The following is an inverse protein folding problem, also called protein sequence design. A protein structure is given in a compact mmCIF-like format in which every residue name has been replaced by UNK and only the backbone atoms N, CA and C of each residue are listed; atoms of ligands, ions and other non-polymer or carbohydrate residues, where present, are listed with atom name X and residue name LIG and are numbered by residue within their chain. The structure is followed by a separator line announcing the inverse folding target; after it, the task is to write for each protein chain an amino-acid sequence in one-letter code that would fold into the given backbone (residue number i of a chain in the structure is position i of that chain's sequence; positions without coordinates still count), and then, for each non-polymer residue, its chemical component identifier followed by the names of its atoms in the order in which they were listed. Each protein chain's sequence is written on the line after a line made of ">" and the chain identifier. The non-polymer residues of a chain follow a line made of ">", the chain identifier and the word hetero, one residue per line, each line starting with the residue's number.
data_IF_773318927586
#
_entry.id   IF_773318927586
#
_cell.length_a   1.000
_cell.length_b   1.000
_cell.length_c   1.000
_cell.angle_alpha   90.00
_cell.angle_beta   90.00
_cell.angle_gamma   90.00
#
_symmetry.space_group_name_H-M   'P 1'
#
loop_
_entity.id
_entity.type
_entity.pdbx_description
1 polymer ?
#
# COMPACT_ATOMS: atom_id res chain seq x y z
N UNK A 1 18.01 -9.56 -19.62
CA UNK A 1 18.79 -7.83 -20.20
C UNK A 1 17.73 -7.09 -20.32
N UNK A 2 18.03 -5.84 -19.43
CA UNK A 2 17.13 -4.64 -20.12
C UNK A 2 16.87 -4.86 -21.88
N UNK A 3 17.30 -5.20 -22.56
CA UNK A 3 17.13 -5.18 -23.92
C UNK A 3 16.10 -6.27 -24.43
N UNK A 4 15.63 -6.80 -23.65
CA UNK A 4 14.92 -8.32 -24.37
C UNK A 4 15.06 -9.32 -24.78
N UNK A 5 16.35 -9.26 -25.23
CA UNK A 5 17.05 -10.59 -26.21
C UNK A 5 17.30 -11.35 -24.91
N UNK A 6 17.18 -12.70 -25.96
CA UNK A 6 17.68 -14.31 -24.71
C UNK A 6 19.51 -14.07 -24.87
N UNK A 7 19.74 -14.92 -23.76
CA UNK A 7 21.61 -14.72 -23.88
C UNK A 7 21.09 -16.21 -22.80
N UNK A 8 21.98 -17.09 -23.67
CA UNK A 8 22.47 -18.29 -23.27
C UNK A 8 24.13 -18.52 -22.77
N UNK A 9 24.70 -17.57 -22.78
CA UNK A 9 26.15 -17.30 -22.01
C UNK A 9 26.62 -17.29 -20.78
N UNK A 10 26.35 -18.47 -19.97
CA UNK A 10 26.48 -18.20 -18.39
C UNK A 10 27.93 -17.60 -18.09
N UNK A 11 27.54 -16.44 -17.72
CA UNK A 11 28.80 -15.64 -16.87
C UNK A 11 29.14 -16.23 -15.51
N UNK A 12 28.04 -16.82 -14.78
CA UNK A 12 28.73 -17.50 -13.06
C UNK A 12 27.39 -18.08 -12.28
N UNK A 13 28.01 -18.84 -11.59
CA UNK A 13 26.38 -19.79 -10.43
C UNK A 13 26.99 -19.19 -9.34
N UNK A 14 25.86 -18.75 -8.80
CA UNK A 14 25.92 -18.60 -7.14
C UNK A 14 25.22 -19.74 -6.46
N UNK A 15 24.99 -20.30 -5.22
CA UNK A 15 24.45 -21.00 -4.34
C UNK A 15 23.81 -20.00 -3.27
N UNK A 16 22.63 -19.48 -3.32
CA UNK A 16 21.84 -18.57 -2.33
C UNK A 16 21.14 -19.37 -1.68
N UNK A 17 20.72 -19.01 -0.36
CA UNK A 17 20.17 -19.17 0.75
C UNK A 17 18.39 -18.66 0.65
N UNK A 18 17.74 -18.86 0.89
CA UNK A 18 16.52 -17.82 0.93
C UNK A 18 15.57 -18.51 1.66
N UNK A 19 15.10 -17.74 3.11
CA UNK A 19 14.04 -17.79 3.86
C UNK A 19 12.85 -18.21 3.83
N UNK A 20 12.31 -18.91 3.77
CA UNK A 20 10.95 -19.37 3.40
C UNK A 20 10.03 -19.89 4.39
N UNK A 21 8.13 -19.44 3.66
CA UNK A 21 7.46 -20.10 5.09
C UNK A 21 7.58 -21.36 6.15
N UNK A 22 7.40 -20.92 7.24
CA UNK A 22 7.54 -22.11 8.14
C UNK A 22 7.16 -23.25 8.20
N UNK A 23 7.23 -24.25 8.15
CA UNK A 23 6.96 -25.81 8.27
C UNK A 23 7.03 -25.98 9.97
N UNK A 24 5.73 -26.52 10.47
CA UNK A 24 5.53 -26.93 11.66
C UNK A 24 6.46 -26.04 12.64
N UNK A 25 6.15 -24.32 12.73
CA UNK A 25 6.78 -23.41 13.20
C UNK A 25 8.26 -23.60 13.21
N UNK A 26 8.86 -24.25 12.68
CA UNK A 26 10.62 -24.09 12.52
C UNK A 26 10.81 -23.39 11.36
N UNK A 27 11.83 -22.73 11.14
CA UNK A 27 12.51 -22.22 9.87
C UNK A 27 12.84 -22.57 9.04
N UNK A 28 12.50 -22.48 7.67
CA UNK A 28 12.90 -23.04 6.68
C UNK A 28 13.73 -22.54 5.87
N UNK A 29 14.54 -22.74 4.96
CA UNK A 29 15.26 -22.60 4.06
C UNK A 29 15.35 -22.98 2.67
N UNK A 30 15.32 -22.67 1.55
CA UNK A 30 15.37 -22.70 0.28
C UNK A 30 16.64 -22.70 -0.12
N UNK A 31 17.46 -23.27 -0.69
CA UNK A 31 18.93 -23.59 -1.32
C UNK A 31 19.03 -23.44 -3.00
N UNK A 32 18.90 -22.23 -3.64
CA UNK A 32 18.93 -22.50 -4.85
C UNK A 32 19.99 -22.09 -5.80
N UNK A 33 20.46 -22.84 -6.60
CA UNK A 33 21.82 -22.36 -7.27
C UNK A 33 20.63 -21.16 -8.49
N UNK A 34 21.59 -20.42 -8.29
CA UNK A 34 21.43 -18.75 -9.33
C UNK A 34 22.25 -18.24 -10.25
N UNK A 35 21.58 -18.09 -11.55
CA UNK A 35 22.72 -18.08 -13.03
C UNK A 35 22.70 -16.67 -13.07
N UNK A 36 24.22 -16.02 -13.58
CA UNK A 36 24.07 -15.09 -14.04
C UNK A 36 24.50 -15.50 -15.57
N UNK A 37 24.21 -14.12 -16.67
CA UNK A 37 24.33 -14.30 -17.99
C UNK A 37 24.89 -12.67 -18.55
N UNK A 38 25.85 -12.83 -19.29
CA UNK A 38 26.46 -12.50 -20.26
C UNK A 38 25.37 -11.42 -21.28
N UNK A 39 25.05 -10.70 -21.25
CA UNK A 39 24.67 -10.21 -22.36
C UNK A 39 25.01 -10.00 -23.78
N UNK A 40 24.69 -10.70 -24.66
CA UNK A 40 25.30 -10.70 -26.03
C UNK A 40 25.00 -9.94 -27.54
N UNK A 41 24.15 -8.59 -27.15
CA UNK A 41 23.70 -7.49 -27.59
C UNK A 41 25.37 -6.40 -26.97
N UNK A 42 26.31 -6.11 -28.29
CA UNK A 42 26.97 -5.43 -27.74
C UNK A 42 26.00 -3.67 -27.58
N UNK A 43 24.99 -3.44 -28.04
CA UNK A 43 24.67 -2.27 -27.39
C UNK A 43 23.62 -2.16 -26.42
N UNK A 44 23.63 -2.99 -25.61
CA UNK A 44 22.27 -3.18 -24.53
C UNK A 44 24.08 -2.39 -23.38
N UNK A 45 23.06 -1.92 -22.61
CA UNK A 45 24.08 -1.18 -21.29
C UNK A 45 24.21 -2.40 -19.94
N UNK A 46 23.42 -3.16 -20.15
CA UNK A 46 23.54 -4.25 -19.08
C UNK A 46 24.32 -5.19 -19.90
N UNK A 47 25.26 -5.38 -18.75
CA UNK A 47 26.62 -6.46 -19.39
C UNK A 47 26.44 -7.78 -19.29
N UNK A 48 25.70 -7.75 -17.48
CA UNK A 48 25.55 -8.98 -17.10
C UNK A 48 24.51 -8.91 -15.98
N UNK A 49 23.20 -9.77 -16.37
CA UNK A 49 21.91 -10.17 -15.28
C UNK A 49 22.22 -11.20 -14.67
N UNK A 50 21.16 -11.45 -14.15
CA UNK A 50 20.99 -12.71 -13.29
C UNK A 50 19.52 -12.81 -13.98
N UNK A 51 19.52 -14.44 -13.87
CA UNK A 51 17.41 -15.27 -14.06
C UNK A 51 16.81 -14.42 -12.92
N UNK A 52 15.54 -14.45 -13.66
CA UNK A 52 14.66 -14.24 -12.40
C UNK A 52 13.94 -14.87 -11.71
N UNK A 53 13.78 -15.32 -10.59
CA UNK A 53 13.66 -16.50 -9.81
C UNK A 53 11.82 -16.28 -9.86
N UNK A 54 11.21 -17.37 -9.62
CA UNK A 54 9.79 -17.12 -9.66
C UNK A 54 9.39 -16.95 -8.43
N UNK A 55 10.07 -17.49 -7.10
CA UNK A 55 9.61 -16.97 -5.67
C UNK A 55 10.53 -16.06 -5.03
N UNK A 56 11.26 -14.82 -5.52
CA UNK A 56 12.04 -13.95 -4.74
C UNK A 56 12.73 -12.78 -5.95
N UNK A 57 12.94 -11.90 -5.66
CA UNK A 57 13.12 -11.07 -6.21
C UNK A 57 15.01 -10.98 -6.15
N UNK A 58 15.52 -10.51 -7.53
CA UNK A 58 17.15 -10.58 -7.24
C UNK A 58 17.71 -10.25 -5.44
N UNK A 59 17.68 -9.23 -4.90
CA UNK A 59 17.93 -8.41 -4.03
C UNK A 59 17.95 -9.44 -2.77
N UNK A 60 16.36 -9.82 -2.74
CA UNK A 60 15.58 -10.48 -1.42
C UNK A 60 16.38 -11.58 -0.87
N UNK A 61 16.76 -12.16 0.53
CA UNK A 61 17.24 -13.43 0.96
C UNK A 61 15.71 -14.28 1.93
N UNK A 62 14.31 -13.36 1.37
CA UNK A 62 12.86 -14.15 1.42
C UNK A 62 12.61 -14.36 0.69
N UNK A 63 12.15 -15.17 0.52
CA UNK A 63 10.54 -15.86 -0.43
C UNK A 63 9.52 -14.50 -0.86
N UNK A 64 9.00 -14.25 -1.66
CA UNK A 64 7.74 -13.26 -1.58
C UNK A 64 6.48 -14.16 -0.74
N UNK A 65 6.51 -15.42 -1.26
CA UNK A 65 5.50 -15.83 0.47
C UNK A 65 5.58 -15.77 1.92
N UNK A 66 7.25 -15.74 2.04
CA UNK A 66 7.45 -15.33 3.38
C UNK A 66 7.32 -14.12 3.24
N UNK A 67 7.34 -13.40 2.61
CA UNK A 67 7.11 -11.50 2.76
C UNK A 67 5.75 -11.46 2.74
N UNK A 68 4.56 -12.08 2.06
CA UNK A 68 3.64 -11.72 2.08
C UNK A 68 2.73 -12.14 3.58
N UNK A 69 3.49 -13.50 3.72
CA UNK A 69 2.84 -13.90 5.52
C UNK A 69 3.39 -12.65 6.18
N UNK A 70 3.98 -12.01 6.46
CA UNK A 70 4.93 -11.20 7.09
C UNK A 70 4.21 -10.06 6.92
N UNK A 71 3.99 -9.21 6.33
CA UNK A 71 2.45 -8.67 6.11
C UNK A 71 1.39 -8.64 6.00
N UNK A 72 0.79 -9.78 6.24
CA UNK A 72 -0.35 -10.29 6.52
C UNK A 72 -0.43 -11.01 7.58
N UNK A 73 0.68 -10.66 8.72
CA UNK A 73 0.72 -10.93 10.31
C UNK A 73 0.69 -9.50 10.73
N UNK A 74 1.18 -8.29 10.25
CA UNK A 74 1.69 -7.39 10.67
C UNK A 74 0.27 -5.86 9.86
N UNK A 75 -0.65 -6.69 9.57
CA UNK A 75 -1.91 -5.60 9.31
C UNK A 75 -2.66 -5.14 10.60
N UNK A 76 -2.45 -6.66 11.31
CA UNK A 76 -3.49 -7.07 12.59
C UNK A 76 -2.39 -6.59 13.80
N UNK A 77 -1.31 -6.35 13.72
CA UNK A 77 -0.34 -5.75 14.76
C UNK A 77 0.88 -4.68 15.02
N UNK A 78 0.98 -3.99 15.85
CA UNK A 78 2.41 -3.32 15.45
C UNK A 78 3.54 -4.47 14.91
N UNK A 79 4.50 -3.52 14.24
CA UNK A 79 5.70 -4.62 13.94
C UNK A 79 6.39 -4.86 15.16
N UNK A 80 6.36 -4.18 16.40
CA UNK A 80 6.96 -5.14 17.26
C UNK A 80 6.37 -6.51 17.91
N UNK A 81 5.08 -5.93 17.86
CA UNK A 81 3.73 -7.27 17.81
C UNK A 81 4.03 -8.15 16.78
N UNK A 82 3.93 -8.01 15.86
CA UNK A 82 4.59 -9.18 14.54
C UNK A 82 5.38 -9.48 14.50
N UNK A 83 6.59 -9.12 15.12
CA UNK A 83 7.96 -9.75 14.93
C UNK A 83 8.06 -10.56 16.42
N UNK A 84 7.36 -10.31 17.30
CA UNK A 84 7.43 -11.56 18.30
C UNK A 84 6.49 -12.48 17.99
N UNK A 85 5.00 -12.64 17.19
CA UNK A 85 4.23 -13.76 16.82
C UNK A 85 5.01 -14.54 15.74
N UNK A 86 5.64 -13.76 14.60
CA UNK A 86 6.29 -14.18 13.76
C UNK A 86 7.56 -15.22 14.04
N UNK A 87 8.29 -15.25 15.33
CA UNK A 87 9.85 -15.18 15.66
C UNK A 87 8.83 -16.77 16.87
N UNK A 88 7.50 -16.58 17.07
CA UNK A 88 7.15 -18.23 17.77
C UNK A 88 6.45 -18.94 16.62
N UNK A 89 6.80 -18.53 15.54
CA UNK A 89 6.13 -19.04 13.98
C UNK A 89 7.30 -19.77 13.45
N UNK A 90 8.51 -19.43 13.83
CA UNK A 90 9.66 -19.63 13.25
C UNK A 90 10.58 -18.73 12.24
N UNK A 91 9.85 -17.64 12.27
CA UNK A 91 10.19 -16.61 11.63
C UNK A 91 11.04 -15.41 12.24
N UNK A 92 12.15 -15.20 12.14
CA UNK A 92 13.03 -14.08 12.83
C UNK A 92 13.35 -12.92 11.52
N UNK A 93 12.65 -11.87 12.75
CA UNK A 93 12.43 -10.79 11.57
C UNK A 93 12.10 -9.64 12.61
N UNK A 94 12.94 -8.38 11.92
CA UNK A 94 12.98 -7.24 12.91
C UNK A 94 11.97 -6.03 12.63
N UNK A 95 11.44 -5.52 13.74
CA UNK A 95 10.90 -4.21 13.55
C UNK A 95 10.99 -3.13 11.87
N UNK A 96 12.49 -3.12 11.89
CA UNK A 96 12.49 -2.13 10.34
C UNK A 96 12.72 -3.13 9.36
N UNK A 97 12.92 -4.45 9.12
CA UNK A 97 12.76 -5.25 8.13
C UNK A 97 10.85 -5.36 8.05
N UNK A 98 10.22 -5.30 8.50
CA UNK A 98 9.04 -5.38 8.44
C UNK A 98 8.26 -3.86 7.83
N UNK A 99 9.05 -2.74 8.76
CA UNK A 99 8.85 -1.54 7.83
C UNK A 99 9.25 -1.09 6.49
N UNK A 100 10.40 -1.97 6.58
CA UNK A 100 11.07 -1.45 4.85
C UNK A 100 10.12 -2.68 4.09
N UNK A 101 8.94 -3.60 4.46
CA UNK A 101 8.66 -4.17 4.05
C UNK A 101 7.29 -3.22 2.79
N UNK A 102 6.71 -2.38 3.85
CA UNK A 102 5.55 -1.81 3.94
C UNK A 102 6.14 -0.54 2.83
N UNK A 103 7.55 -0.18 2.92
CA UNK A 103 7.81 0.90 2.44
C UNK A 103 8.02 0.42 0.66
N UNK A 104 8.17 -0.66 0.65
CA UNK A 104 8.31 -1.17 -0.77
C UNK A 104 6.96 -1.71 -1.47
N UNK A 105 5.49 -1.28 -0.93
CA UNK A 105 4.07 -1.71 -1.68
C UNK A 105 3.72 -0.09 -2.24
N UNK A 106 4.24 -0.31 -3.42
CA UNK A 106 3.83 1.18 -4.16
C UNK A 106 2.51 1.02 -4.53
N UNK A 107 1.22 1.95 -4.13
CA UNK A 107 0.29 2.03 -4.47
C UNK A 107 0.34 2.37 -5.99
N UNK A 108 -1.24 1.35 -6.49
CA UNK A 108 -1.23 1.90 -7.85
C UNK A 108 -2.28 2.88 -8.11
N UNK A 109 -1.96 3.37 -8.80
CA UNK A 109 -2.42 4.70 -8.89
C UNK A 109 -3.62 4.32 -10.12
N UNK A 110 -4.82 4.93 -10.07
CA UNK A 110 -5.49 4.63 -11.37
C UNK A 110 -6.19 6.47 -11.54
N UNK A 111 -5.83 7.20 -12.54
CA UNK A 111 -6.17 8.00 -13.25
C UNK A 111 -7.05 8.06 -13.70
N UNK A 112 -7.97 6.52 -14.38
CA UNK A 112 -9.28 6.69 -14.84
C UNK A 112 -10.06 6.58 -13.61
N UNK A 113 -10.07 6.28 -12.26
CA UNK A 113 -11.16 6.19 -11.29
C UNK A 113 -12.17 7.32 -11.85
N UNK A 114 -13.75 6.66 -11.12
CA UNK A 114 -14.52 7.52 -11.44
C UNK A 114 -15.50 7.85 -10.44
N UNK A 115 -15.38 6.89 -8.96
CA UNK A 115 -15.83 6.86 -7.68
C UNK A 115 -15.23 6.65 -6.94
N UNK A 116 -14.92 8.01 -5.81
CA UNK A 116 -14.13 7.98 -4.93
C UNK A 116 -15.27 8.02 -3.60
N UNK A 117 -14.22 7.64 -2.57
CA UNK A 117 -14.52 7.68 -1.10
C UNK A 117 -13.14 8.92 -0.77
N UNK A 118 -13.62 9.81 -0.17
CA UNK A 118 -12.41 10.71 1.23
C UNK A 118 -12.54 10.88 2.46
N UNK A 119 -12.19 10.24 3.15
CA UNK A 119 -12.04 10.18 4.61
C UNK A 119 -10.58 10.62 5.19
N UNK A 120 -10.73 11.80 6.11
CA UNK A 120 -9.48 12.24 7.23
C UNK A 120 -9.12 10.69 8.33
N UNK A 121 -7.54 10.70 7.79
CA UNK A 121 -7.34 9.44 9.07
C UNK A 121 -5.94 10.10 9.69
N UNK A 122 -6.28 9.50 11.13
CA UNK A 122 -5.19 10.38 12.16
C UNK A 122 -4.24 9.23 12.02
N UNK A 123 -3.14 10.00 11.37
CA UNK A 123 -1.75 8.98 11.14
C UNK A 123 -0.78 9.70 13.33
N UNK A 124 -1.24 10.35 13.70
CA UNK A 124 -1.06 10.54 15.09
C UNK A 124 -2.21 11.25 15.49
N UNK A 125 -3.54 11.14 16.64
CA UNK A 125 -4.10 11.43 17.13
C UNK A 125 -3.90 12.85 17.90
N UNK A 126 -4.75 13.98 17.17
CA UNK A 126 -4.56 15.34 17.81
C UNK A 126 -3.31 16.11 16.74
N UNK A 127 -2.52 15.61 16.29
CA UNK A 127 -1.06 15.91 15.61
C UNK A 127 -1.22 16.01 14.33
N UNK A 128 -1.07 14.82 13.60
CA UNK A 128 -0.74 14.38 12.32
C UNK A 128 -2.49 13.88 11.54
N UNK A 129 -2.82 14.42 10.68
CA UNK A 129 -3.53 13.67 9.87
C UNK A 129 -3.01 13.67 7.71
N UNK A 130 -3.86 12.65 7.44
CA UNK A 130 -4.03 12.48 5.96
C UNK A 130 -5.40 12.30 4.89
N UNK A 131 -5.18 12.44 4.08
CA UNK A 131 -6.56 12.36 3.73
C UNK A 131 -6.52 11.18 2.58
N UNK A 132 -7.35 10.29 3.26
CA UNK A 132 -7.33 8.87 2.33
C UNK A 132 -8.68 8.55 1.64
N UNK A 133 -8.12 8.53 0.27
CA UNK A 133 -8.42 7.91 -1.04
C UNK A 133 -8.89 6.69 -1.46
N UNK A 134 -10.02 6.27 -1.29
CA UNK A 134 -10.38 4.81 -1.80
C UNK A 134 -11.24 4.70 -3.27
N UNK A 135 -11.27 3.61 -3.91
CA UNK A 135 -12.20 3.29 -5.00
C UNK A 135 -13.54 3.06 -4.09
N UNK A 136 -14.77 3.26 -5.27
CA UNK A 136 -15.74 2.95 -3.92
C UNK A 136 -16.12 1.58 -4.59
N UNK A 137 -16.20 0.64 -5.75
CA UNK A 137 -16.38 0.15 -6.23
C UNK A 137 -16.04 -1.56 -5.70
N UNK A 138 -13.84 -1.24 -5.24
CA UNK A 138 -13.70 -2.09 -4.44
C UNK A 138 -13.03 -2.42 -3.17
N UNK A 139 -13.27 -0.88 -3.33
CA UNK A 139 -12.75 -0.30 -1.61
C UNK A 139 -11.24 -0.46 -1.24
N UNK A 140 -10.45 -0.87 -2.37
CA UNK A 140 -8.76 -0.48 -1.78
C UNK A 140 -8.50 1.24 -2.23
N UNK A 141 -7.40 1.33 -1.31
CA UNK A 141 -6.71 2.50 -1.00
C UNK A 141 -6.12 3.19 -2.32
N UNK A 142 -6.33 4.19 -2.90
CA UNK A 142 -5.78 4.98 -4.33
C UNK A 142 -4.98 5.53 -3.90
N UNK A 143 -4.80 6.52 -2.74
CA UNK A 143 -4.23 7.72 -2.02
C UNK A 143 -4.23 7.51 -0.76
N UNK A 144 -2.71 8.10 -0.49
CA UNK A 144 -2.78 8.75 1.02
C UNK A 144 -1.84 9.98 0.96
N UNK A 145 -2.56 11.17 0.77
CA UNK A 145 -2.63 12.49 1.01
C UNK A 145 -1.82 13.30 2.21
N UNK A 146 -0.81 13.84 2.20
CA UNK A 146 -0.40 14.47 3.49
C UNK A 146 -1.12 15.84 3.86
N UNK A 147 -1.82 15.95 5.15
CA UNK A 147 -2.52 16.66 5.61
C UNK A 147 -3.92 16.61 5.25
N UNK A 148 -5.56 17.26 5.82
CA UNK A 148 -6.73 17.52 5.66
C UNK A 148 -7.48 18.83 5.51
N UNK A 149 -6.54 19.64 4.91
CA UNK A 149 -6.87 21.20 4.19
C UNK A 149 -7.64 21.18 3.12
N UNK A 150 -7.68 19.99 2.14
CA UNK A 150 -8.53 20.15 1.14
C UNK A 150 -7.41 20.42 0.29
N UNK A 151 -6.02 21.18 0.23
CA UNK A 151 -5.53 21.42 -0.61
C UNK A 151 -4.45 19.98 -1.68
N UNK A 152 -3.91 19.13 -0.94
CA UNK A 152 -3.49 17.50 -1.31
C UNK A 152 -4.61 17.03 -2.06
N UNK A 153 -5.79 16.94 -1.74
CA UNK A 153 -6.68 16.85 -2.47
C UNK A 153 -6.78 17.66 -3.90
N UNK A 154 -6.70 18.89 -4.11
CA UNK A 154 -6.86 19.57 -5.10
C UNK A 154 -6.11 18.79 -5.87
N UNK A 155 -5.02 19.25 -5.77
CA UNK A 155 -3.56 19.03 -6.62
C UNK A 155 -3.76 17.22 -7.45
N UNK A 156 -4.03 16.29 -6.11
CA UNK A 156 -4.61 15.07 -6.64
C UNK A 156 -5.76 14.79 -7.71
N UNK A 157 -6.63 15.60 -7.44
CA UNK A 157 -8.13 15.85 -8.26
C UNK A 157 -7.72 16.24 -10.18
N UNK A 158 -6.26 17.21 -9.71
CA UNK A 158 -6.44 17.89 -11.06
C UNK A 158 -5.75 16.37 -12.37
N UNK A 159 -4.99 15.58 -11.44
CA UNK A 159 -4.79 14.39 -12.82
C UNK A 159 -5.77 13.37 -12.85
N UNK A 160 -6.97 13.46 -11.67
CA UNK A 160 -7.80 12.68 -12.01
C UNK A 160 -9.33 13.06 -12.17
N UNK A 161 -9.06 13.79 -13.35
CA UNK A 161 -10.41 14.50 -13.94
C UNK A 161 -11.38 13.48 -14.49
N UNK A 162 -11.51 12.38 -14.15
CA UNK A 162 -12.48 11.63 -14.56
C UNK A 162 -13.74 11.27 -13.52
N UNK A 163 -12.72 11.57 -12.43
CA UNK A 163 -13.97 11.36 -10.98
C UNK A 163 -15.29 12.40 -11.02
N UNK A 164 -16.27 11.36 -11.01
CA UNK A 164 -17.87 11.77 -11.26
C UNK A 164 -18.51 12.12 -10.06
N UNK A 165 -18.02 11.10 -9.25
CA UNK A 165 -18.77 10.69 -7.65
C UNK A 165 -17.33 10.67 -6.29
N UNK A 166 -18.13 11.17 -5.41
CA UNK A 166 -16.88 11.37 -4.50
C UNK A 166 -18.35 11.58 -3.39
N UNK A 167 -18.07 10.39 -2.30
CA UNK A 167 -18.34 10.07 -1.24
C UNK A 167 -17.49 10.77 0.00
N UNK A 168 -17.73 11.44 0.82
CA UNK A 168 -17.08 12.48 2.18
C UNK A 168 -17.86 12.86 3.21
N UNK A 169 -16.88 13.02 4.18
CA UNK A 169 -17.79 13.57 5.56
C UNK A 169 -17.99 14.84 5.35
N UNK A 170 -18.67 15.65 5.98
CA UNK A 170 -19.04 16.74 6.13
C UNK A 170 -17.93 17.91 5.90
N UNK A 171 -16.42 17.51 6.30
CA UNK A 171 -15.46 18.35 6.42
C UNK A 171 -16.17 19.92 4.75
N UNK A 172 -15.84 20.82 5.12
CA UNK A 172 -16.05 21.71 4.09
C UNK A 172 -14.88 22.24 3.67
N UNK A 173 -13.70 22.19 4.01
CA UNK A 173 -12.32 22.12 3.06
C UNK A 173 -12.56 20.75 1.55
N UNK A 174 -12.97 19.81 2.18
CA UNK A 174 -12.98 18.41 1.29
C UNK A 174 -14.42 18.95 0.06
N UNK A 175 -15.38 19.47 0.32
CA UNK A 175 -16.30 20.15 -0.38
C UNK A 175 -16.12 21.14 -1.38
N UNK A 176 -14.74 22.48 -0.68
CA UNK A 176 -14.84 23.15 -1.26
C UNK A 176 -13.62 22.90 -2.45
N UNK A 177 -12.82 21.92 -1.88
CA UNK A 177 -11.68 21.87 -2.99
C UNK A 177 -12.44 21.07 -4.28
N UNK A 178 -13.48 20.23 -4.17
CA UNK A 178 -14.12 19.58 -5.21
C UNK A 178 -14.94 19.95 -5.99
N UNK A 179 -15.44 21.24 -5.58
CA UNK A 179 -16.46 21.69 -6.38
C UNK A 179 -15.38 23.08 -6.64
N UNK A 180 -14.39 23.40 -6.43
CA UNK A 180 -13.43 24.13 -7.60
C UNK A 180 -13.02 23.37 -8.42
N UNK A 181 -12.11 21.98 -8.60
CA UNK A 181 -11.42 21.40 -9.29
C UNK A 181 -12.42 20.72 -10.56
N UNK A 182 -13.15 20.40 -9.87
CA UNK A 182 -14.62 19.17 -10.72
C UNK A 182 -16.18 19.82 -10.01
N UNK A 183 -16.70 20.82 -10.83
CA UNK A 183 -17.81 21.26 -10.35
C UNK A 183 -19.33 20.70 -10.76
N UNK A 184 -18.80 20.10 -11.84
CA UNK A 184 -19.69 19.12 -12.36
C UNK A 184 -20.32 17.87 -11.40
N UNK A 185 -19.13 16.86 -10.85
CA UNK A 185 -19.05 16.03 -9.54
C UNK A 185 -20.06 15.94 -8.91
N UNK A 186 -20.79 14.76 -8.59
CA UNK A 186 -21.83 14.27 -7.64
C UNK A 186 -21.02 14.29 -6.46
N UNK A 187 -21.22 15.18 -4.89
CA UNK A 187 -20.98 15.03 -3.59
C UNK A 187 -21.94 14.25 -3.03
N UNK A 188 -21.75 13.19 -2.28
CA UNK A 188 -22.60 12.29 -1.76
C UNK A 188 -22.00 12.57 -0.35
N UNK A 189 -23.16 12.02 1.05
CA UNK A 189 -22.57 12.23 2.55
C UNK A 189 -22.40 10.60 3.18
N UNK A 190 -21.16 10.45 3.25
CA UNK A 190 -20.63 9.17 4.16
C UNK A 190 -21.91 8.87 5.24
N UNK A 191 -22.77 7.27 4.99
CA UNK A 191 -23.51 6.87 5.07
C UNK A 191 -23.28 6.67 7.36
N UNK A 192 -22.11 6.14 7.43
CA UNK A 192 -21.34 5.71 8.79
C UNK A 192 -21.90 7.59 9.62
N UNK A 193 -20.87 8.63 8.99
CA UNK A 193 -21.42 9.91 9.43
C UNK A 193 -22.55 10.08 9.56
N UNK A 194 -23.84 9.95 8.71
CA UNK A 194 -25.22 10.39 8.65
C UNK A 194 -26.17 9.45 10.03
N UNK A 195 -25.69 7.99 10.02
CA UNK A 195 -25.96 7.30 11.36
C UNK A 195 -25.54 7.86 12.98
N UNK A 196 -24.32 8.13 12.34
CA UNK A 196 -23.67 8.32 13.94
C UNK A 196 -24.32 10.20 14.36
N UNK A 197 -24.91 10.69 13.56
CA UNK A 197 -25.65 12.55 13.75
C UNK A 197 -26.84 11.83 13.93
N UNK A 198 -27.34 10.96 13.49
CA UNK A 198 -29.09 10.35 13.93
C UNK A 198 -28.72 9.71 15.55
N UNK A 199 -28.13 9.14 15.33
CA UNK A 199 -27.42 8.38 16.89
C UNK A 199 -27.55 9.79 17.98
N UNK A 200 -26.99 10.52 17.63
CA UNK A 200 -26.36 11.80 18.70
C UNK A 200 -27.39 12.96 18.94
N UNK A 201 -28.28 13.00 17.78
CA UNK A 201 -29.64 14.04 17.50
C UNK A 201 -30.11 14.10 19.11
N UNK A 202 -30.77 13.15 19.63
CA UNK A 202 -31.12 12.89 20.73
C UNK A 202 -30.98 13.48 21.74
N UNK A 203 -29.39 12.97 22.30
CA UNK A 203 -28.85 13.59 23.30
C UNK A 203 -28.32 15.09 23.11
N UNK A 204 -28.60 15.67 21.59
CA UNK A 204 -28.35 17.48 21.90
C UNK A 204 -30.04 17.94 22.68
N UNK A 205 -31.09 17.55 22.20
CA UNK A 205 -32.53 17.86 22.23
C UNK A 205 -32.90 17.31 23.88
N UNK A 206 -32.11 16.80 24.56
CA UNK A 206 -32.61 16.75 26.35
C UNK A 206 -31.63 17.40 26.91
N UNK A 207 -30.99 18.02 26.36
CA UNK A 207 -29.58 19.23 27.13
C UNK A 207 -30.71 20.52 27.46
N UNK A 208 -31.05 20.83 26.38
CA UNK A 208 -31.99 22.41 26.22
C UNK A 208 -33.48 22.51 27.06
N UNK A 209 -33.46 21.44 28.09
CA UNK A 209 -34.92 21.36 28.37
C UNK A 209 -34.79 21.20 30.05
N UNK A 210 -33.58 21.39 30.31
CA UNK A 210 -33.06 21.48 31.82
C UNK A 210 -32.78 22.88 32.09
#
# INVERSE_FOLDING_TARGET
>A
PVCGKMSHKLHATYRRKFQDTPIRCKQTFLHANVYKYDCENPECECKVFMEDLPFSKASQVRTDALNTLVLAVSMFLSNEGASKVLSLLGVQISNDTIQHLYDRIEFIDNPDVEEIGVDDVAIRKGQTYATAIYDLKDHHLIALLDGRDGEPLKEWLKSHNKVRLVARDRASAYASAINEILPDCMQVADRFHLLQNLLLAPFYFTHQIA
#
